data_IF_376515775301
#
_entry.id   IF_376515775301
#
_cell.length_a   1.000
_cell.length_b   1.000
_cell.length_c   1.000
_cell.angle_alpha   90.00
_cell.angle_beta   90.00
_cell.angle_gamma   90.00
#
_symmetry.space_group_name_H-M   'P 1'
#
loop_
_entity.id
_entity.type
_entity.pdbx_description
1 polymer ?
#
# COMPACT_ATOMS: atom_id res chain seq x y z
N UNK A 1 9.13 -27.17 -0.97
CA UNK A 1 8.38 -25.80 -1.81
C UNK A 1 9.26 -24.67 -1.29
N UNK A 2 9.58 -24.01 -2.25
CA UNK A 2 10.59 -23.05 -1.96
C UNK A 2 9.41 -21.62 -1.50
N UNK A 3 10.50 -20.83 -0.55
CA UNK A 3 9.60 -20.06 -0.01
C UNK A 3 9.27 -18.53 -0.66
N UNK A 4 7.71 -18.49 -1.25
CA UNK A 4 7.65 -17.69 -1.96
C UNK A 4 8.16 -16.04 -1.65
N UNK A 5 8.77 -15.14 -2.69
CA UNK A 5 9.46 -13.89 -1.64
C UNK A 5 8.54 -13.05 -1.60
N UNK A 6 7.21 -12.86 -1.89
CA UNK A 6 6.09 -11.62 -2.15
C UNK A 6 5.49 -12.11 -0.81
N UNK A 7 5.40 -13.39 -0.01
CA UNK A 7 5.00 -12.72 1.48
C UNK A 7 6.46 -13.61 2.70
N UNK A 8 5.97 -13.41 4.03
CA UNK A 8 6.71 -14.28 5.16
C UNK A 8 5.42 -15.43 5.36
N UNK A 9 4.29 -15.34 5.22
CA UNK A 9 3.38 -16.10 6.07
C UNK A 9 3.53 -17.43 4.67
N UNK A 10 2.68 -18.60 5.14
CA UNK A 10 2.31 -19.64 4.18
C UNK A 10 1.18 -18.78 3.10
N UNK A 11 1.08 -19.43 2.16
CA UNK A 11 0.09 -18.98 1.37
C UNK A 11 -0.78 -19.99 0.95
N UNK A 12 -2.20 -19.11 1.34
CA UNK A 12 -3.37 -20.46 0.97
C UNK A 12 -2.87 -21.57 0.33
N UNK A 13 -3.88 -22.55 0.41
CA UNK A 13 -3.26 -23.68 -0.92
C UNK A 13 -4.10 -23.31 -2.16
N UNK A 14 -5.47 -22.44 -2.07
CA UNK A 14 -6.34 -22.15 -2.82
C UNK A 14 -6.21 -21.25 -3.91
N UNK A 15 -4.95 -20.50 -3.67
CA UNK A 15 -3.95 -19.64 -4.24
C UNK A 15 -2.87 -20.44 -5.79
N UNK A 16 -2.17 -21.11 -5.08
CA UNK A 16 -1.87 -22.38 -5.56
C UNK A 16 -2.71 -23.35 -6.77
N UNK A 17 -3.98 -23.24 -6.57
CA UNK A 17 -4.98 -23.82 -7.10
C UNK A 17 -5.82 -23.03 -8.37
N UNK A 18 -5.75 -22.02 -8.22
CA UNK A 18 -6.15 -21.07 -8.72
C UNK A 18 -5.12 -20.39 -9.59
N UNK A 19 -4.02 -20.03 -9.44
CA UNK A 19 -3.12 -19.61 -10.07
C UNK A 19 -2.74 -21.26 -11.19
N UNK A 20 -3.08 -22.25 -10.88
CA UNK A 20 -3.12 -23.08 -11.94
C UNK A 20 -4.23 -23.23 -13.12
N UNK A 21 -5.46 -22.75 -12.56
CA UNK A 21 -6.40 -22.48 -13.12
C UNK A 21 -6.41 -21.53 -14.37
N UNK A 22 -5.34 -20.46 -14.17
CA UNK A 22 -4.52 -19.82 -14.83
C UNK A 22 -4.24 -20.35 -15.99
N UNK A 23 -3.62 -21.42 -16.18
CA UNK A 23 -2.60 -22.47 -17.05
C UNK A 23 -3.88 -22.57 -18.03
N UNK A 24 -5.48 -23.02 -17.76
CA UNK A 24 -6.53 -23.41 -18.88
C UNK A 24 -6.81 -22.17 -19.57
N UNK A 25 -6.35 -21.12 -19.36
CA UNK A 25 -6.92 -19.81 -20.15
C UNK A 25 -5.77 -19.74 -21.41
N UNK A 26 -6.45 -19.55 -22.20
CA UNK A 26 -5.58 -18.75 -23.89
C UNK A 26 -4.54 -17.86 -23.58
N UNK A 27 -3.46 -17.71 -24.03
CA UNK A 27 -2.48 -16.72 -23.50
C UNK A 27 -2.94 -15.45 -24.00
N UNK A 28 -4.39 -15.33 -24.76
CA UNK A 28 -4.67 -14.24 -25.07
C UNK A 28 -5.75 -13.30 -24.03
N UNK A 29 -6.46 -14.55 -23.27
CA UNK A 29 -7.37 -14.46 -22.44
C UNK A 29 -6.60 -14.10 -21.13
N UNK A 30 -5.67 -14.65 -20.99
CA UNK A 30 -4.42 -14.41 -19.42
C UNK A 30 -3.70 -13.09 -19.87
N UNK A 31 -3.52 -12.47 -21.13
CA UNK A 31 -3.19 -11.22 -21.39
C UNK A 31 -4.08 -9.97 -21.26
N UNK A 32 -5.39 -10.07 -21.34
CA UNK A 32 -6.04 -9.53 -21.25
C UNK A 32 -6.56 -9.16 -19.77
N UNK A 33 -6.68 -10.44 -18.75
CA UNK A 33 -6.77 -10.76 -17.74
C UNK A 33 -6.14 -9.62 -17.12
N UNK A 34 -4.68 -9.58 -17.39
CA UNK A 34 -3.22 -9.83 -16.42
C UNK A 34 -3.51 -7.93 -16.81
N UNK A 35 -3.48 -7.17 -17.68
CA UNK A 35 -4.14 -6.18 -18.36
C UNK A 35 -4.78 -5.38 -17.74
N UNK A 36 -6.19 -6.44 -17.29
CA UNK A 36 -7.35 -5.72 -16.61
C UNK A 36 -6.96 -5.20 -15.15
N UNK A 37 -6.20 -6.31 -14.44
CA UNK A 37 -5.96 -6.61 -13.38
C UNK A 37 -4.12 -5.27 -13.39
N UNK A 38 -3.13 -4.59 -14.10
CA UNK A 38 -2.82 -3.86 -13.91
C UNK A 38 -3.09 -2.28 -14.25
N UNK A 39 -4.33 -2.35 -15.00
CA UNK A 39 -5.20 -1.10 -14.64
C UNK A 39 -5.88 -0.53 -13.74
N UNK A 40 -6.18 -1.97 -12.64
CA UNK A 40 -6.77 -2.01 -11.94
C UNK A 40 -6.15 -1.59 -10.61
N UNK A 41 -4.78 -1.80 -10.68
CA UNK A 41 -3.78 -1.30 -9.63
C UNK A 41 -3.23 -0.03 -10.01
N UNK A 42 -3.48 0.35 -11.28
CA UNK A 42 -3.03 1.99 -11.44
C UNK A 42 -4.73 2.83 -10.83
N UNK A 43 -5.31 2.37 -10.91
CA UNK A 43 -6.62 2.68 -10.78
C UNK A 43 -7.70 2.24 -9.58
N UNK A 44 -6.72 1.96 -8.04
CA UNK A 44 -7.65 0.96 -7.19
C UNK A 44 -9.31 1.88 -6.71
N UNK A 45 -9.31 3.04 -6.90
CA UNK A 45 -10.88 3.49 -6.90
C UNK A 45 -12.01 3.25 -7.49
N UNK A 46 -11.30 2.67 -8.82
CA UNK A 46 -12.17 2.57 -9.49
C UNK A 46 -13.20 1.18 -9.58
N UNK A 47 -13.10 0.57 -8.37
CA UNK A 47 -14.00 -0.58 -8.15
C UNK A 47 -14.92 -1.48 -8.75
N UNK A 48 -15.87 -0.73 -9.09
CA UNK A 48 -17.04 -0.90 -10.13
C UNK A 48 -16.74 -1.36 -11.75
N UNK A 49 -15.33 -0.22 -12.33
CA UNK A 49 -15.36 -0.41 -13.21
C UNK A 49 -14.72 -1.51 -13.52
N UNK A 50 -13.96 -2.02 -12.68
CA UNK A 50 -13.06 -3.38 -12.71
C UNK A 50 -14.14 -4.44 -12.73
N UNK A 51 -14.91 -4.55 -11.89
CA UNK A 51 -15.49 -5.29 -11.70
C UNK A 51 -17.15 -5.82 -12.65
N UNK A 52 -17.24 -5.20 -13.54
CA UNK A 52 -17.42 -4.54 -14.75
C UNK A 52 -17.26 -5.55 -15.64
N UNK A 53 -15.66 -4.93 -16.01
CA UNK A 53 -14.77 -5.45 -16.67
C UNK A 53 -14.39 -7.09 -16.98
N UNK A 54 -14.44 -7.27 -15.23
CA UNK A 54 -14.47 -8.74 -15.12
C UNK A 54 -15.59 -9.54 -15.85
N UNK A 55 -16.70 -8.85 -15.08
CA UNK A 55 -18.40 -9.57 -15.63
C UNK A 55 -18.56 -9.86 -17.23
N UNK A 56 -17.85 -8.85 -18.02
CA UNK A 56 -17.99 -9.33 -19.35
C UNK A 56 -16.54 -10.17 -19.82
N UNK A 57 -15.46 -10.08 -19.18
CA UNK A 57 -14.49 -11.01 -19.43
C UNK A 57 -15.25 -12.90 -19.36
N UNK A 58 -15.70 -12.92 -17.94
CA UNK A 58 -16.69 -14.11 -17.65
C UNK A 58 -17.29 -13.98 -18.51
N UNK A 59 -18.50 -13.34 -19.19
CA UNK A 59 -19.40 -14.25 -20.22
C UNK A 59 -18.66 -13.98 -21.26
N UNK A 60 -17.83 -13.26 -21.65
CA UNK A 60 -17.21 -13.51 -23.34
C UNK A 60 -16.52 -14.93 -23.34
N UNK A 61 -15.78 -15.44 -22.10
CA UNK A 61 -14.95 -16.27 -22.36
C UNK A 61 -15.73 -17.39 -21.45
N UNK A 62 -16.94 -17.98 -21.56
CA UNK A 62 -18.02 -18.31 -20.54
C UNK A 62 -17.66 -18.97 -19.29
N UNK A 63 -16.73 -18.51 -18.65
CA UNK A 63 -16.25 -18.70 -17.35
C UNK A 63 -17.26 -18.22 -16.34
N UNK A 64 -17.63 -19.24 -14.98
CA UNK A 64 -18.10 -18.43 -14.26
C UNK A 64 -17.93 -17.26 -13.10
N UNK A 65 -18.42 -16.40 -12.80
CA UNK A 65 -17.46 -14.84 -12.50
C UNK A 65 -17.56 -15.13 -10.92
N UNK A 66 -17.82 -15.73 -10.51
CA UNK A 66 -17.37 -16.58 -8.64
C UNK A 66 -15.81 -17.04 -8.80
N UNK A 67 -15.58 -18.28 -9.32
CA UNK A 67 -14.32 -18.89 -9.49
C UNK A 67 -13.30 -17.50 -10.12
N UNK A 68 -13.43 -17.15 -11.37
CA UNK A 68 -13.20 -15.75 -11.59
C UNK A 68 -12.63 -14.81 -10.72
N UNK A 69 -13.22 -14.50 -10.25
CA UNK A 69 -13.09 -13.63 -8.82
C UNK A 69 -12.26 -14.41 -7.44
N UNK A 70 -12.31 -15.60 -7.43
CA UNK A 70 -11.18 -16.16 -6.53
C UNK A 70 -10.06 -15.90 -7.54
N UNK A 71 -10.07 -16.63 -8.29
CA UNK A 71 -8.74 -16.09 -9.66
C UNK A 71 -8.02 -14.66 -9.37
N UNK A 72 -8.84 -13.97 -9.55
CA UNK A 72 -8.40 -12.33 -9.77
C UNK A 72 -7.77 -12.18 -8.38
N UNK A 73 -8.58 -12.29 -7.33
CA UNK A 73 -7.65 -12.08 -5.69
C UNK A 73 -6.51 -12.89 -5.44
N UNK A 74 -6.55 -13.72 -5.56
CA UNK A 74 -5.19 -14.56 -5.76
C UNK A 74 -3.87 -14.48 -6.84
N UNK A 75 -4.44 -14.33 -7.72
CA UNK A 75 -3.53 -13.29 -8.36
C UNK A 75 -3.06 -11.76 -8.43
N UNK A 76 -4.09 -10.85 -7.43
CA UNK A 76 -3.62 -9.96 -6.92
C UNK A 76 -2.74 -10.00 -5.87
N UNK A 77 -2.41 -10.61 -4.96
CA UNK A 77 -1.30 -11.34 -4.03
C UNK A 77 -0.28 -10.75 -3.91
N UNK A 78 0.17 -11.55 -5.64
CA UNK A 78 1.48 -11.22 -6.08
C UNK A 78 1.66 -9.46 -6.20
N UNK A 79 1.51 -8.91 -7.00
CA UNK A 79 2.35 -7.55 -7.40
C UNK A 79 1.59 -6.77 -5.93
N UNK A 80 0.68 -7.07 -5.03
CA UNK A 80 0.32 -6.30 -3.75
C UNK A 80 1.87 -6.73 -2.64
N UNK A 81 1.99 -8.24 -2.64
CA UNK A 81 3.35 -8.68 -1.72
C UNK A 81 4.65 -7.84 -2.88
N UNK A 82 4.96 -8.11 -3.71
CA UNK A 82 5.63 -8.00 -4.61
C UNK A 82 6.29 -5.84 -4.49
N UNK A 83 5.12 -4.91 -4.35
CA UNK A 83 5.36 -3.58 -4.09
C UNK A 83 5.48 -3.48 -2.52
N UNK A 84 5.24 -4.49 -1.45
CA UNK A 84 5.05 -4.20 -0.33
C UNK A 84 7.05 -4.82 0.57
N UNK A 85 7.42 -5.26 -0.52
CA UNK A 85 8.79 -5.66 -0.73
C UNK A 85 9.95 -5.72 -1.47
N UNK A 86 9.03 -4.43 -2.55
CA UNK A 86 10.16 -4.32 -3.65
C UNK A 86 11.12 -4.89 -4.27
N UNK A 87 9.94 -6.48 -4.50
CA UNK A 87 10.77 -7.42 -5.73
C UNK A 87 11.43 -7.08 -7.16
N UNK A 88 11.84 -7.60 -7.82
CA UNK A 88 12.78 -7.56 -8.94
C UNK A 88 11.59 -8.57 -9.57
N UNK A 89 11.51 -8.16 -11.30
CA UNK A 89 10.58 -8.47 -11.92
C UNK A 89 10.82 -10.36 -11.98
N UNK A 90 12.11 -10.87 -11.68
CA UNK A 90 12.65 -11.99 -12.24
C UNK A 90 12.29 -12.79 -10.77
N UNK A 91 12.31 -11.97 -9.87
CA UNK A 91 11.67 -12.74 -8.19
C UNK A 91 10.24 -12.64 -8.13
N UNK A 92 9.76 -11.83 -8.67
CA UNK A 92 7.65 -12.12 -9.26
C UNK A 92 7.71 -13.14 -10.24
N UNK A 93 8.26 -13.46 -11.08
CA UNK A 93 8.57 -14.85 -12.55
C UNK A 93 8.63 -16.09 -11.57
N UNK A 94 9.86 -15.43 -10.49
CA UNK A 94 10.67 -17.23 -9.81
C UNK A 94 9.34 -18.06 -8.79
N UNK A 95 8.45 -16.46 -8.40
CA UNK A 95 7.10 -16.67 -7.66
C UNK A 95 6.15 -17.09 -7.99
N UNK A 96 6.19 -17.02 -9.12
CA UNK A 96 4.57 -17.20 -10.28
C UNK A 96 4.91 -18.62 -10.67
N UNK A 97 5.97 -18.93 -10.84
CA UNK A 97 6.23 -20.39 -11.55
C UNK A 97 6.05 -21.36 -10.59
N UNK A 98 6.79 -21.31 -8.87
CA UNK A 98 6.54 -21.28 -7.96
C UNK A 98 4.96 -22.02 -7.41
N UNK A 99 4.25 -21.17 -7.71
CA UNK A 99 2.80 -20.91 -7.35
C UNK A 99 1.94 -22.02 -8.89
N UNK A 100 3.16 -22.46 -9.61
CA UNK A 100 2.29 -23.32 -10.58
C UNK A 100 1.91 -22.65 -11.80
N UNK A 101 2.61 -21.46 -12.10
CA UNK A 101 1.55 -20.39 -12.89
C UNK A 101 2.79 -21.27 -14.61
N UNK A 102 1.98 -21.44 -15.73
CA UNK A 102 3.45 -21.59 -16.68
C UNK A 102 4.42 -20.82 -17.11
N UNK A 103 5.80 -20.99 -17.75
CA UNK A 103 6.60 -20.24 -17.91
C UNK A 103 6.58 -19.10 -18.72
N UNK A 104 5.34 -19.47 -19.72
CA UNK A 104 5.38 -18.29 -20.36
C UNK A 104 4.33 -16.90 -19.87
N UNK A 105 3.50 -17.52 -19.48
CA UNK A 105 2.31 -16.66 -18.77
C UNK A 105 3.07 -15.89 -17.80
N UNK A 106 4.19 -16.52 -16.74
CA UNK A 106 5.08 -15.79 -16.20
C UNK A 106 5.87 -14.90 -16.66
N UNK A 107 6.25 -15.22 -17.70
CA UNK A 107 7.15 -14.06 -18.34
C UNK A 107 6.15 -13.23 -19.03
N UNK A 108 5.28 -13.50 -18.94
CA UNK A 108 4.05 -12.23 -19.80
C UNK A 108 4.04 -11.41 -18.68
N UNK A 109 3.86 -11.71 -17.37
CA UNK A 109 3.38 -10.85 -16.38
C UNK A 109 4.50 -10.28 -15.96
N UNK A 110 6.03 -10.63 -15.96
CA UNK A 110 7.07 -10.47 -15.72
C UNK A 110 7.47 -8.65 -16.75
N UNK A 111 7.17 -9.10 -17.92
CA UNK A 111 7.04 -7.75 -18.32
C UNK A 111 6.24 -6.27 -18.30
N UNK A 112 4.79 -7.20 -17.46
CA UNK A 112 3.81 -6.12 -17.44
C UNK A 112 4.34 -5.62 -15.90
N UNK A 113 4.64 -6.45 -14.81
CA UNK A 113 5.27 -5.84 -13.66
C UNK A 113 6.69 -4.86 -14.61
N UNK A 114 7.60 -5.12 -15.14
CA UNK A 114 8.65 -4.44 -15.17
C UNK A 114 8.40 -2.99 -15.69
N UNK A 115 7.03 -2.78 -16.54
CA UNK A 115 6.84 -1.66 -16.98
C UNK A 115 6.15 -0.78 -15.96
N UNK A 116 5.12 -1.55 -15.25
CA UNK A 116 4.32 -0.84 -14.20
C UNK A 116 4.74 -0.60 -12.71
N UNK A 117 6.26 -1.50 -12.15
CA UNK A 117 6.65 -1.32 -11.02
C UNK A 117 6.65 0.30 -10.43
N UNK A 118 7.37 0.96 -11.06
CA UNK A 118 8.07 2.43 -10.84
C UNK A 118 6.68 3.31 -10.62
N UNK A 119 5.47 3.02 -11.28
CA UNK A 119 4.48 3.69 -11.75
C UNK A 119 3.59 2.72 -10.73
N UNK A 120 2.93 2.22 -10.04
CA UNK A 120 2.80 1.48 -8.87
C UNK A 120 3.15 1.96 -7.72
N UNK A 121 4.04 1.91 -7.45
CA UNK A 121 5.31 2.06 -6.44
C UNK A 121 4.86 3.50 -6.17
N UNK A 122 5.45 4.93 -6.80
CA UNK A 122 4.89 5.58 -7.28
C UNK A 122 3.26 6.00 -6.11
N UNK A 123 2.33 5.48 -6.86
CA UNK A 123 0.95 5.69 -6.26
C UNK A 123 0.77 4.73 -5.05
N UNK A 124 1.67 3.41 -4.82
CA UNK A 124 1.59 2.85 -3.28
C UNK A 124 2.33 4.20 -2.56
N UNK A 125 3.26 4.52 -2.54
CA UNK A 125 3.74 5.63 -1.98
C UNK A 125 2.53 6.81 -1.74
N UNK A 126 2.14 7.40 -2.63
CA UNK A 126 1.04 8.03 -2.91
C UNK A 126 -0.42 8.28 -1.74
N UNK A 127 -0.51 6.83 -1.49
CA UNK A 127 -1.83 6.27 -0.75
C UNK A 127 -1.37 5.84 0.41
N UNK A 128 0.04 5.54 0.37
CA UNK A 128 0.40 5.32 2.11
C UNK A 128 0.45 6.43 2.56
N UNK A 129 0.82 7.56 1.94
CA UNK A 129 1.54 8.70 2.69
C UNK A 129 -0.34 9.57 2.63
N UNK A 130 -1.09 9.27 2.03
CA UNK A 130 -2.36 9.74 2.41
C UNK A 130 -3.13 9.26 3.89
N UNK A 131 -2.51 8.09 4.38
CA UNK A 131 -2.94 7.30 5.51
C UNK A 131 -2.04 8.26 6.71
N UNK A 132 -3.22 8.89 7.76
CA UNK A 132 -2.74 9.62 8.75
C UNK A 132 -2.11 11.14 8.19
N UNK A 133 -2.67 11.95 7.06
CA UNK A 133 -2.17 13.02 6.53
C UNK A 133 -2.72 14.04 8.02
N UNK A 134 -1.51 14.95 8.46
CA UNK A 134 -1.94 16.04 8.87
C UNK A 134 -2.43 17.10 8.42
N UNK A 135 -3.57 17.32 8.37
CA UNK A 135 -4.20 18.10 7.73
C UNK A 135 -4.29 19.64 8.86
N UNK A 136 -4.23 19.76 9.84
CA UNK A 136 -4.13 21.27 10.76
C UNK A 136 -3.17 20.58 11.71
N UNK A 137 -2.51 22.17 12.31
CA UNK A 137 -2.44 22.07 13.39
C UNK A 137 -2.78 23.57 14.14
N UNK A 138 -3.07 23.28 15.43
CA UNK A 138 -3.43 24.05 16.59
C UNK A 138 -2.67 23.89 17.64
N UNK A 139 -1.90 24.62 18.31
CA UNK A 139 -0.99 24.87 19.06
C UNK A 139 -1.91 26.36 20.27
N UNK A 140 -1.57 25.84 22.11
CA UNK A 140 -1.69 26.57 22.94
C UNK A 140 -0.74 26.68 23.65
N UNK A 141 0.32 27.80 23.93
CA UNK A 141 1.64 27.85 24.67
C UNK A 141 0.94 28.56 26.15
N UNK A 142 1.30 27.74 27.32
CA UNK A 142 0.20 28.14 28.78
C UNK A 142 1.81 28.20 29.52
N UNK A 143 1.74 28.92 30.60
CA UNK A 143 2.98 29.37 31.46
C UNK A 143 1.42 29.56 33.10
N UNK A 144 2.24 28.63 33.54
CA UNK A 144 1.69 28.44 35.18
C UNK A 144 2.83 29.46 36.16
N UNK A 145 2.21 30.71 36.08
CA UNK A 145 2.58 31.65 37.53
C UNK A 145 1.90 31.10 38.95
N UNK A 146 2.94 30.54 39.34
CA UNK A 146 2.91 30.13 41.06
C UNK A 146 3.27 31.29 41.65
N UNK A 147 2.25 31.71 42.78
CA UNK A 147 2.91 32.89 43.88
C UNK A 147 3.37 32.02 45.21
N UNK A 148 3.91 30.80 45.02
CA UNK A 148 4.05 30.61 46.78
C UNK A 148 5.08 28.81 46.24
N UNK A 149 6.19 29.43 47.52
CA UNK A 149 7.52 28.11 47.18
C UNK A 149 7.06 26.66 47.07
N UNK A 150 8.10 26.29 46.71
CA UNK A 150 8.28 24.87 46.46
C UNK A 150 7.67 24.30 45.32
N UNK A 151 8.64 24.20 43.88
CA UNK A 151 8.55 22.93 42.94
C UNK A 151 7.91 23.13 41.90
N UNK A 152 7.38 24.15 41.62
CA UNK A 152 5.94 24.17 40.31
C UNK A 152 5.96 25.30 39.94
N UNK A 153 6.50 26.60 40.50
CA UNK A 153 6.31 27.85 39.74
C UNK A 153 6.99 28.24 38.19
N UNK A 154 6.59 28.61 37.47
CA UNK A 154 6.79 28.79 36.18
C UNK A 154 6.93 27.53 35.57
N UNK A 155 5.96 26.48 35.33
CA UNK A 155 6.42 25.60 34.74
C UNK A 155 5.53 25.93 33.22
N UNK A 156 6.39 25.77 32.16
CA UNK A 156 6.13 25.99 30.75
C UNK A 156 6.29 25.13 30.03
N UNK A 157 4.29 25.04 29.12
CA UNK A 157 4.01 23.84 28.47
C UNK A 157 3.62 24.27 27.25
N UNK A 158 3.63 23.29 26.10
CA UNK A 158 2.72 23.83 24.96
C UNK A 158 1.60 22.41 25.09
N UNK A 159 0.72 22.92 24.17
CA UNK A 159 -0.52 21.87 24.45
C UNK A 159 -0.97 21.93 22.90
N UNK A 160 -0.22 20.76 21.95
CA UNK A 160 -0.43 20.91 20.48
C UNK A 160 -1.86 19.88 20.05
N UNK A 161 -2.51 20.30 19.13
CA UNK A 161 -3.66 19.79 18.41
C UNK A 161 -3.46 19.46 17.15
N UNK A 162 -3.15 18.30 16.94
CA UNK A 162 -3.10 17.99 15.20
C UNK A 162 -4.21 17.00 14.79
N UNK A 163 -4.36 17.37 13.67
CA UNK A 163 -5.86 16.83 12.72
C UNK A 163 -5.50 16.17 11.72
N UNK A 164 -5.19 14.75 12.06
CA UNK A 164 -4.81 13.67 11.52
C UNK A 164 -6.12 13.04 10.21
N UNK A 165 -5.92 13.07 9.39
CA UNK A 165 -7.05 12.46 8.12
C UNK A 165 -6.41 11.01 8.26
N UNK A 166 -7.44 10.40 8.93
CA UNK A 166 -7.27 8.72 8.48
C UNK A 166 -8.30 8.51 7.68
N UNK A 167 -7.73 8.22 6.03
CA UNK A 167 -8.67 7.66 5.04
C UNK A 167 -9.71 8.69 5.19
N UNK A 168 -10.67 8.42 5.36
CA UNK A 168 -12.18 9.00 5.60
C UNK A 168 -12.65 10.32 6.55
N UNK A 169 -11.83 9.71 7.80
CA UNK A 169 -12.38 10.12 9.18
C UNK A 169 -10.98 11.31 9.61
N UNK A 170 -11.61 12.46 10.09
CA UNK A 170 -10.41 13.39 10.84
C UNK A 170 -10.51 13.08 12.15
N UNK A 171 -9.61 12.99 12.78
CA UNK A 171 -9.45 12.96 13.92
C UNK A 171 -8.48 13.92 15.02
N UNK A 172 -8.93 14.45 15.66
CA UNK A 172 -7.94 15.44 17.03
C UNK A 172 -7.04 14.80 17.40
N UNK A 173 -5.19 14.65 17.96
CA UNK A 173 -4.78 13.92 18.78
C UNK A 173 -4.08 15.01 19.06
N UNK A 174 -4.01 14.97 20.60
CA UNK A 174 -3.35 16.17 21.67
C UNK A 174 -2.19 15.81 22.09
N UNK A 175 -1.51 16.50 22.34
CA UNK A 175 -0.21 16.37 22.61
C UNK A 175 0.33 17.64 23.94
N UNK A 176 0.59 17.46 24.90
CA UNK A 176 1.19 18.24 25.88
C UNK A 176 2.95 18.20 25.85
N UNK A 177 3.54 19.50 25.12
CA UNK A 177 5.26 19.07 25.22
C UNK A 177 6.02 20.08 26.55
N UNK A 178 6.49 19.65 27.27
CA UNK A 178 7.22 20.36 28.32
C UNK A 178 8.49 21.38 27.32
N UNK A 179 8.91 21.96 27.32
CA UNK A 179 9.43 23.22 26.57
C UNK A 179 10.69 22.66 25.69
N UNK A 180 11.93 21.57 26.82
CA UNK A 180 12.61 20.43 25.65
C UNK A 180 12.23 19.79 25.10
N UNK A 181 11.14 19.19 25.29
CA UNK A 181 10.64 18.01 24.34
C UNK A 181 9.96 18.98 23.13
N UNK A 182 9.77 20.01 22.79
CA UNK A 182 9.42 20.80 22.21
C UNK A 182 10.32 21.24 20.94
N UNK A 183 12.11 21.91 21.72
CA UNK A 183 12.40 21.90 20.63
C UNK A 183 13.21 20.64 20.04
N UNK A 184 13.14 19.50 21.06
CA UNK A 184 13.35 17.95 20.44
C UNK A 184 12.47 17.91 19.01
N UNK A 185 11.07 18.32 19.52
CA UNK A 185 10.35 17.94 18.40
C UNK A 185 10.60 18.65 17.14
N UNK A 186 11.02 19.75 17.43
CA UNK A 186 11.52 21.03 16.41
C UNK A 186 12.69 20.21 15.10
N UNK A 187 13.68 20.48 16.23
CA UNK A 187 14.45 19.86 15.60
C UNK A 187 14.74 18.01 14.61
N UNK A 188 14.01 17.59 14.82
CA UNK A 188 13.37 15.81 14.39
C UNK A 188 12.17 16.09 12.95
N UNK A 189 11.54 17.47 13.31
CA UNK A 189 10.47 18.03 11.60
C UNK A 189 11.78 18.93 11.22
N UNK A 190 12.88 19.57 11.06
CA UNK A 190 13.99 20.33 10.42
C UNK A 190 14.49 18.93 9.84
N UNK A 191 15.17 18.37 10.46
CA UNK A 191 15.90 16.86 9.96
C UNK A 191 15.08 16.51 8.37
N UNK A 192 13.81 16.08 9.07
CA UNK A 192 12.82 15.35 8.29
C UNK A 192 12.31 16.69 7.01
N UNK A 193 12.77 17.61 7.43
CA UNK A 193 12.49 18.35 5.76
C UNK A 193 13.47 18.55 5.12
N UNK A 194 14.88 18.01 5.96
CA UNK A 194 16.34 18.32 5.05
C UNK A 194 16.54 16.87 4.11
N UNK A 195 15.60 16.11 4.79
CA UNK A 195 15.82 14.76 4.03
C UNK A 195 15.01 14.59 2.71
N UNK A 196 13.36 15.16 3.33
CA UNK A 196 12.99 15.07 1.96
C UNK A 196 13.31 16.60 0.85
N UNK A 197 13.74 17.33 1.08
CA UNK A 197 14.30 18.44 0.30
C UNK A 197 15.23 17.58 -0.80
N UNK A 198 16.05 16.44 -0.25
CA UNK A 198 17.37 15.56 -0.83
C UNK A 198 16.54 14.78 -1.92
N UNK A 199 15.71 14.19 -1.86
CA UNK A 199 14.86 13.13 -2.32
C UNK A 199 14.43 13.64 -3.86
N UNK A 200 14.04 15.23 -3.57
CA UNK A 200 13.39 15.61 -5.00
C UNK A 200 14.77 16.18 -5.78
#
# INVERSE_FOLDING_TARGET
MGLLKFTREPVPEAVSADLQLLNQLSAQQFSTLVEVLFQFLGEPKEVERFLAHLSDFAAGNKISLGPLKSIVKSLLLVPSGALKRSLSAEEVRADLITLGLSEEKARYFEEQWKGNSLTLSRLAVGQTLMVNQLIDMEWKFGVTAGSSELGKAGSIFLQLKLVVKKGSQTEPVYLELTLPQFYSFLHEMERIKASLESLS
#
